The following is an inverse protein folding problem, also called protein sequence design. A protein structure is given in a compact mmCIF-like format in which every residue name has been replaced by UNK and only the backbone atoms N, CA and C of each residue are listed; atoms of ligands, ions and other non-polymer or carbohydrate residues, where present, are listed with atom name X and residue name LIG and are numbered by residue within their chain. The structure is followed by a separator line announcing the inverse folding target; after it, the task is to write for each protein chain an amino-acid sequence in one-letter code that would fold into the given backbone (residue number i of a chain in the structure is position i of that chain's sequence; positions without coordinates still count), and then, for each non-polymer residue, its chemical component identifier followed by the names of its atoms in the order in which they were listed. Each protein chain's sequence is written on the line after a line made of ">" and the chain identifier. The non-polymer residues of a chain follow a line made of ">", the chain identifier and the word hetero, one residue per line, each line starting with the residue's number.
data_IF_319206602671
#
_entry.id   IF_319206602671
#
_cell.length_a   1.000
_cell.length_b   1.000
_cell.length_c   1.000
_cell.angle_alpha   90.00
_cell.angle_beta   90.00
_cell.angle_gamma   90.00
#
_symmetry.space_group_name_H-M   'P 1'
#
loop_
_entity.id
_entity.type
_entity.pdbx_description
1 polymer ?
#
# COMPACT_ATOMS: atom_id res chain seq x y z
N UNK A 1 -10.39 3.81 13.93
CA UNK A 1 -9.01 4.36 14.56
C UNK A 1 -8.79 4.04 12.82
N UNK A 2 -8.67 5.49 12.06
CA UNK A 2 -8.12 5.20 10.43
C UNK A 2 -6.81 4.17 10.08
N UNK A 3 -6.97 3.40 9.25
CA UNK A 3 -5.79 3.08 8.86
C UNK A 3 -5.59 3.59 7.41
N UNK A 4 -4.02 3.66 7.56
CA UNK A 4 -3.34 4.06 5.56
C UNK A 4 -2.85 3.05 5.22
N UNK A 5 -3.29 3.42 3.81
CA UNK A 5 -3.20 1.94 2.86
C UNK A 5 -2.48 2.74 1.86
N UNK A 6 -1.25 1.99 1.27
CA UNK A 6 -0.60 2.18 -0.09
C UNK A 6 -1.13 1.42 -0.48
N UNK A 7 -1.69 2.28 -2.21
CA UNK A 7 -1.88 1.28 -3.13
C UNK A 7 -1.46 1.40 -3.95
N UNK A 8 -0.39 0.23 -4.15
CA UNK A 8 0.66 0.05 -5.51
C UNK A 8 -0.10 -0.70 -6.81
N UNK A 9 -1.52 -1.09 -6.29
CA UNK A 9 -2.26 -1.73 -7.73
C UNK A 9 -2.84 -0.29 -8.66
N UNK A 10 -2.38 -0.45 -9.74
CA UNK A 10 -3.38 0.35 -10.69
C UNK A 10 -4.60 0.58 -10.75
N UNK A 11 -5.46 -0.79 -10.91
CA UNK A 11 -6.48 -1.04 -10.71
C UNK A 11 -7.28 -0.51 -9.99
N UNK A 12 -6.93 0.07 -8.69
CA UNK A 12 -7.68 1.07 -7.64
C UNK A 12 -8.48 1.82 -7.88
N UNK A 13 -7.84 2.65 -9.27
CA UNK A 13 -8.45 3.92 -9.59
C UNK A 13 -9.27 3.31 -11.06
N UNK A 14 -9.70 2.76 -11.30
CA UNK A 14 -10.63 2.32 -12.29
C UNK A 14 -11.86 0.76 -11.50
N UNK A 15 -11.41 -0.44 -12.01
CA UNK A 15 -11.90 -1.11 -12.03
C UNK A 15 -11.92 -1.52 -10.71
N UNK A 16 -11.05 -1.43 -9.64
CA UNK A 16 -11.13 -1.45 -8.20
C UNK A 16 -11.90 0.17 -7.60
N UNK A 17 -12.13 0.57 -7.99
CA UNK A 17 -12.85 1.51 -7.49
C UNK A 17 -13.91 1.73 -6.15
N UNK A 18 -14.54 0.85 -6.21
CA UNK A 18 -15.72 0.54 -5.76
C UNK A 18 -15.08 -0.25 -4.54
N UNK A 19 -13.88 -0.84 -4.07
CA UNK A 19 -13.19 -1.26 -2.85
C UNK A 19 -12.42 -0.08 -2.32
N UNK A 20 -11.92 0.83 -3.41
CA UNK A 20 -11.54 2.14 -2.86
C UNK A 20 -12.61 3.08 -1.66
N UNK A 21 -13.51 2.68 -2.38
CA UNK A 21 -14.73 3.68 -1.98
C UNK A 21 -15.22 3.36 -0.59
N UNK A 22 -15.11 1.79 -0.24
CA UNK A 22 -15.25 1.34 0.47
C UNK A 22 -14.35 1.25 1.71
N UNK A 23 -12.88 1.59 1.25
CA UNK A 23 -12.15 1.79 2.51
C UNK A 23 -12.43 3.06 3.10
N UNK A 24 -12.38 4.01 1.90
CA UNK A 24 -12.65 5.44 2.13
C UNK A 24 -13.67 5.94 3.35
N UNK A 25 -14.98 4.77 3.18
CA UNK A 25 -15.93 4.98 3.97
C UNK A 25 -16.23 4.45 5.39
N UNK A 26 -14.95 3.18 5.25
CA UNK A 26 -14.47 2.54 7.12
C UNK A 26 -14.08 3.59 7.56
N UNK A 27 -13.54 4.57 7.16
CA UNK A 27 -12.36 5.98 7.72
C UNK A 27 -11.05 5.70 7.70
N UNK A 28 -10.63 4.70 6.25
CA UNK A 28 -9.39 4.56 5.72
C UNK A 28 -8.36 5.25 4.79
N UNK A 29 -7.79 5.61 5.14
CA UNK A 29 -6.62 6.62 4.13
C UNK A 29 -6.32 5.83 3.07
N UNK A 30 -5.73 6.08 2.16
CA UNK A 30 -5.67 5.96 0.73
C UNK A 30 -4.51 6.58 -0.02
N UNK A 31 -3.03 6.14 0.46
CA UNK A 31 -2.17 6.82 -0.33
C UNK A 31 -1.66 6.13 -1.87
N UNK A 32 -1.30 6.91 -2.34
CA UNK A 32 -1.04 6.28 -4.20
C UNK A 32 0.40 6.98 -4.55
N UNK A 33 1.38 5.12 -4.71
CA UNK A 33 2.29 5.93 -5.27
C UNK A 33 2.63 7.25 -6.40
N UNK A 34 3.29 7.80 -6.91
CA UNK A 34 3.74 8.51 -8.00
C UNK A 34 3.16 7.77 -9.59
N UNK A 35 3.20 6.66 -9.36
CA UNK A 35 2.82 5.97 -10.68
C UNK A 35 3.11 4.59 -10.06
N UNK A 36 1.91 3.84 -11.19
CA UNK A 36 1.95 2.82 -10.77
C UNK A 36 2.43 1.58 -11.54
N UNK A 37 3.80 1.49 -11.74
CA UNK A 37 4.92 0.47 -12.03
C UNK A 37 5.51 0.08 -11.45
N UNK A 38 5.57 -1.20 -11.30
CA UNK A 38 6.00 -2.05 -10.34
C UNK A 38 7.66 -0.97 -10.27
N UNK A 39 7.46 -1.22 -8.34
CA UNK A 39 8.75 -0.71 -7.50
C UNK A 39 9.69 -1.37 -7.07
N UNK A 40 10.93 -1.04 -7.04
CA UNK A 40 11.87 -1.76 -6.43
C UNK A 40 11.11 -1.67 -4.85
N UNK A 41 12.50 -2.76 -3.91
CA UNK A 41 12.32 -2.48 -2.56
C UNK A 41 12.56 -1.44 -2.19
N UNK A 42 13.56 -0.67 -2.76
CA UNK A 42 14.49 1.18 -2.20
C UNK A 42 13.10 1.82 -2.54
N UNK A 43 12.31 2.00 -3.79
CA UNK A 43 11.22 2.88 -3.76
C UNK A 43 10.01 3.04 -3.32
N UNK A 44 9.58 1.35 -2.76
CA UNK A 44 8.34 1.60 -1.67
C UNK A 44 9.09 1.65 -0.22
N UNK A 45 10.26 1.27 -0.05
CA UNK A 45 10.92 1.65 1.64
C UNK A 45 10.33 2.96 2.04
N UNK A 46 10.88 4.44 1.19
CA UNK A 46 10.18 5.54 1.40
C UNK A 46 8.72 5.66 1.84
N UNK A 47 7.80 5.02 1.44
CA UNK A 47 6.39 5.00 1.13
C UNK A 47 5.70 4.15 2.34
N UNK A 48 6.25 3.30 2.98
CA UNK A 48 5.38 2.51 4.23
C UNK A 48 5.70 3.24 5.45
N UNK A 49 6.82 4.19 5.88
CA UNK A 49 6.48 4.52 7.50
C UNK A 49 4.43 4.98 7.57
N UNK A 50 4.69 4.86 8.54
CA UNK A 50 3.05 4.78 8.97
C UNK A 50 1.75 4.31 7.85
N UNK A 51 2.00 3.31 7.63
CA UNK A 51 1.21 2.56 6.24
C UNK A 51 1.25 1.03 7.07
N UNK A 52 -0.28 0.68 7.54
CA UNK A 52 -0.64 -0.22 8.02
C UNK A 52 -1.31 -1.17 6.97
N UNK A 53 -1.08 -1.06 6.15
CA UNK A 53 -1.89 -2.01 4.82
C UNK A 53 -1.40 -1.52 3.73
N UNK A 54 -1.01 -2.85 2.65
CA UNK A 54 -0.55 -2.47 0.88
C UNK A 54 -1.97 -3.57 0.20
N UNK A 55 -2.56 -2.29 -0.37
CA UNK A 55 -3.38 -3.28 -1.88
C UNK A 55 -2.19 -3.31 -2.82
N UNK A 56 -1.85 -4.53 -3.01
CA UNK A 56 -0.62 -4.86 -4.19
C UNK A 56 -1.13 -4.68 -5.09
N UNK A 57 0.00 -4.43 -6.05
CA UNK A 57 0.50 -4.66 -7.43
C UNK A 57 1.35 -5.68 -7.64
N UNK A 58 2.36 -5.61 -8.66
CA UNK A 58 3.14 -6.80 -8.93
C UNK A 58 4.69 -6.27 -8.43
N UNK A 59 4.77 -5.83 -7.15
CA UNK A 59 5.84 -5.30 -6.50
C UNK A 59 6.34 -6.34 -5.85
N UNK A 60 7.54 -6.46 -5.68
CA UNK A 60 8.29 -7.44 -4.79
C UNK A 60 8.28 -6.93 -3.26
N UNK A 61 8.04 -8.02 -2.17
CA UNK A 61 8.04 -7.17 -0.72
C UNK A 61 9.26 -8.34 0.26
N UNK A 62 10.37 -8.25 -0.47
CA UNK A 62 11.06 -9.52 0.25
C UNK A 62 11.46 -9.10 1.79
N UNK A 63 12.17 -9.92 2.09
CA UNK A 63 12.28 -9.67 3.98
C UNK A 63 12.93 -8.92 4.55
N UNK A 64 14.31 -8.20 4.04
CA UNK A 64 14.28 -6.85 4.11
C UNK A 64 13.83 -6.05 4.78
N UNK A 65 13.06 -5.83 3.17
CA UNK A 65 12.10 -4.64 3.23
C UNK A 65 10.75 -4.54 4.19
N UNK A 66 10.37 -6.21 4.77
CA UNK A 66 9.35 -6.14 5.85
C UNK A 66 9.67 -6.12 7.07
N UNK A 67 11.14 -6.48 7.53
CA UNK A 67 11.98 -6.21 8.61
C UNK A 67 12.34 -5.14 8.82
N UNK A 68 11.94 -4.17 7.94
CA UNK A 68 12.59 -2.22 7.90
C UNK A 68 11.92 -1.83 8.77
N UNK A 69 12.65 -0.62 9.70
CA UNK A 69 12.12 0.21 10.62
C UNK A 69 10.73 0.90 9.76
N UNK A 70 10.50 1.44 8.79
CA UNK A 70 10.01 2.12 7.69
C UNK A 70 8.56 0.97 7.25
N UNK A 71 8.49 -0.47 7.37
CA UNK A 71 7.79 -1.12 7.93
C UNK A 71 7.33 -1.49 9.02
N UNK A 72 7.65 -1.06 9.95
CA UNK A 72 7.32 -1.33 11.58
C UNK A 72 5.53 -1.52 11.66
N UNK A 73 5.14 -0.54 11.63
CA UNK A 73 3.46 -0.22 11.25
C UNK A 73 2.72 -1.30 10.55
N UNK A 74 3.52 -2.30 9.29
CA UNK A 74 2.82 -2.58 8.22
C UNK A 74 2.09 -4.12 9.07
N UNK A 75 0.80 -4.08 8.80
CA UNK A 75 -0.22 -5.63 9.72
C UNK A 75 -0.25 -6.36 8.33
N UNK A 76 -0.38 -5.69 6.75
CA UNK A 76 -1.21 -7.04 5.65
C UNK A 76 -0.93 -6.21 4.73
N UNK A 77 -0.98 -7.39 3.68
CA UNK A 77 -0.27 -6.63 2.03
C UNK A 77 -1.57 -8.15 1.52
N UNK A 78 -2.61 -7.17 0.51
CA UNK A 78 -3.67 -8.21 -0.01
C UNK A 78 -2.95 -7.87 -1.52
N UNK A 79 -2.97 -9.37 -2.09
CA UNK A 79 -2.69 -9.18 -3.94
C UNK A 79 -4.05 -9.66 -4.46
#
# INVERSE_FOLDING_TARGET
>A
MSWKILATAGPITGVGQQSAESLKKAGCQIALPKSFRVHSAEELKPLLPGIQAIYAGMDKYPAELLASPEASELKIISR
#
